data_IF_700257899673
#
_entry.id   IF_700257899673
#
_cell.length_a   1.000
_cell.length_b   1.000
_cell.length_c   1.000
_cell.angle_alpha   90.00
_cell.angle_beta   90.00
_cell.angle_gamma   90.00
#
_symmetry.space_group_name_H-M   'P 1'
#
loop_
_entity.id
_entity.type
_entity.pdbx_description
1 polymer ?
#
# COMPACT_ATOMS: atom_id res chain seq x y z
N UNK A 1 1.11 -18.77 -0.46
CA UNK A 1 0.16 -19.64 0.26
C UNK A 1 0.90 -21.18 0.80
N UNK A 2 1.50 -21.75 -0.18
CA UNK A 2 1.77 -23.06 0.43
C UNK A 2 2.85 -23.06 1.34
N UNK A 3 3.71 -22.17 1.60
CA UNK A 3 4.43 -22.06 3.04
C UNK A 3 3.91 -21.78 4.33
N UNK A 4 2.77 -21.08 4.16
CA UNK A 4 1.53 -20.81 4.96
C UNK A 4 0.68 -21.65 5.68
N UNK A 5 0.60 -22.56 4.60
CA UNK A 5 -0.72 -24.06 4.54
C UNK A 5 0.69 -24.66 5.36
N UNK A 6 2.33 -25.08 5.21
CA UNK A 6 3.09 -25.87 5.61
C UNK A 6 3.22 -25.39 7.07
N UNK A 7 2.95 -24.16 7.76
CA UNK A 7 3.09 -23.91 8.85
C UNK A 7 1.83 -23.65 9.79
N UNK A 8 0.81 -25.00 8.98
CA UNK A 8 -0.04 -25.08 9.54
C UNK A 8 -1.44 -23.07 9.90
N UNK A 9 -1.17 -22.23 8.82
CA UNK A 9 -2.23 -21.38 8.80
C UNK A 9 -3.05 -21.53 7.19
N UNK A 10 -4.12 -21.36 7.45
CA UNK A 10 -5.28 -21.99 6.30
C UNK A 10 -4.58 -20.77 5.60
N UNK A 11 -4.41 -20.72 4.50
CA UNK A 11 -4.17 -19.61 3.59
C UNK A 11 -4.36 -20.19 1.78
N UNK A 12 -4.92 -19.27 1.15
CA UNK A 12 -5.34 -19.36 -0.27
C UNK A 12 -4.67 -18.40 -1.41
N UNK A 13 -3.84 -18.73 -2.37
CA UNK A 13 -3.70 -17.84 -3.74
C UNK A 13 -4.50 -17.92 -4.57
N UNK A 14 -4.58 -16.32 -4.88
CA UNK A 14 -5.74 -15.38 -5.85
C UNK A 14 -5.04 -14.83 -6.70
N UNK A 15 -5.28 -14.99 -7.99
CA UNK A 15 -5.58 -14.18 -9.27
C UNK A 15 -6.22 -13.14 -9.53
N UNK A 16 -5.80 -12.07 -10.04
CA UNK A 16 -6.67 -10.71 -10.02
C UNK A 16 -7.91 -10.66 -10.54
N UNK A 17 -8.20 -12.10 -11.70
CA UNK A 17 -8.82 -12.29 -12.09
C UNK A 17 -10.39 -12.99 -11.29
N UNK A 18 -10.03 -14.07 -10.22
CA UNK A 18 -10.56 -14.13 -8.93
C UNK A 18 -11.08 -13.39 -8.03
N UNK A 19 -10.11 -12.82 -7.85
CA UNK A 19 -10.70 -10.96 -7.05
C UNK A 19 -11.25 -10.16 -7.81
N UNK A 20 -11.75 -9.97 -8.33
CA UNK A 20 -12.42 -9.21 -9.89
C UNK A 20 -11.85 -7.68 -9.35
N UNK A 21 -10.65 -7.30 -9.82
CA UNK A 21 -10.07 -6.36 -10.15
C UNK A 21 -10.18 -5.47 -11.13
N UNK A 22 -11.37 -4.79 -11.35
CA UNK A 22 -11.81 -4.40 -12.47
C UNK A 22 -10.87 -3.19 -13.30
N UNK A 23 -10.82 -3.11 -14.49
CA UNK A 23 -9.49 -2.16 -14.58
C UNK A 23 -9.64 -1.78 -16.01
N UNK A 24 -9.48 -0.70 -16.61
CA UNK A 24 -9.76 0.12 -17.82
C UNK A 24 -8.76 -0.86 -19.42
N UNK A 25 -9.01 -0.73 -20.26
CA UNK A 25 -8.94 -1.12 -21.49
C UNK A 25 -7.43 -0.76 -21.92
N UNK A 26 -6.41 0.07 -21.38
CA UNK A 26 -4.94 0.48 -21.24
C UNK A 26 -4.12 -0.64 -20.70
N UNK A 27 -4.04 -1.84 -21.46
CA UNK A 27 -3.70 -3.16 -21.01
C UNK A 27 -2.20 -3.23 -20.74
N UNK A 28 -1.07 -2.06 -21.18
CA UNK A 28 0.27 -1.88 -20.21
C UNK A 28 0.01 -1.15 -18.70
N UNK A 29 -0.68 -0.06 -18.58
CA UNK A 29 -0.97 1.28 -18.17
C UNK A 29 -2.43 1.19 -17.51
N UNK A 30 -3.09 0.11 -17.16
CA UNK A 30 -4.44 -0.14 -16.83
C UNK A 30 -4.84 0.62 -15.38
N UNK A 31 -5.97 1.88 -15.42
CA UNK A 31 -6.70 1.95 -13.91
C UNK A 31 -7.36 0.62 -13.37
N UNK A 32 -7.15 0.59 -11.99
CA UNK A 32 -8.40 0.24 -11.38
C UNK A 32 -10.17 1.22 -11.38
N UNK A 33 -10.79 0.16 -11.70
CA UNK A 33 -12.30 0.92 -11.58
C UNK A 33 -13.04 0.55 -10.71
N UNK A 34 -12.93 -0.83 -10.31
CA UNK A 34 -13.36 -1.35 -9.25
C UNK A 34 -12.92 -2.50 -8.76
N UNK A 35 -13.37 -2.80 -7.20
CA UNK A 35 -12.80 -4.23 -6.85
C UNK A 35 -13.68 -4.39 -5.92
N UNK A 36 -14.20 -6.22 -5.72
CA UNK A 36 -15.26 -6.85 -5.57
C UNK A 36 -14.45 -7.37 -3.88
N UNK A 37 -14.88 -6.86 -2.93
CA UNK A 37 -14.05 -7.55 -1.73
C UNK A 37 -14.80 -8.61 -1.10
N UNK A 38 -15.83 -8.96 -1.29
CA UNK A 38 -17.02 -9.63 -0.77
C UNK A 38 -16.47 -11.04 -0.44
N UNK A 39 -16.14 -11.73 -1.69
CA UNK A 39 -15.37 -13.26 -1.05
C UNK A 39 -14.60 -13.32 -0.11
N UNK A 40 -13.47 -12.07 -0.13
CA UNK A 40 -12.41 -12.18 0.68
C UNK A 40 -13.21 -12.04 1.91
N UNK A 41 -13.52 -11.41 2.16
CA UNK A 41 -14.87 -10.48 3.78
C UNK A 41 -15.30 -11.86 3.91
N UNK A 42 -16.12 -13.07 3.07
CA UNK A 42 -16.79 -13.97 3.65
C UNK A 42 -15.53 -15.25 4.02
N UNK A 43 -14.58 -14.95 3.25
CA UNK A 43 -13.80 -16.02 3.75
C UNK A 43 -12.64 -15.83 5.25
N UNK A 44 -12.22 -14.96 5.35
CA UNK A 44 -12.29 -14.26 6.55
C UNK A 44 -12.79 -14.89 7.51
N UNK A 45 -14.11 -14.22 7.16
CA UNK A 45 -15.11 -14.45 8.76
C UNK A 45 -15.11 -15.62 8.95
N UNK A 46 -15.22 -16.69 7.94
CA UNK A 46 -15.66 -18.14 8.54
C UNK A 46 -14.82 -19.35 8.09
N UNK A 47 -13.42 -18.55 7.45
CA UNK A 47 -12.53 -19.35 7.28
C UNK A 47 -11.00 -19.25 7.91
N UNK A 48 -11.15 -17.86 8.63
CA UNK A 48 -10.02 -16.95 8.98
C UNK A 48 -8.93 -17.86 7.98
N UNK A 49 -9.11 -17.66 6.66
CA UNK A 49 -8.31 -17.76 5.81
C UNK A 49 -7.22 -16.46 5.66
N UNK A 50 -6.07 -16.97 5.20
CA UNK A 50 -4.81 -15.53 4.98
C UNK A 50 -4.78 -15.86 2.87
N UNK A 51 -4.95 -14.69 2.65
CA UNK A 51 -5.66 -14.35 0.45
C UNK A 51 -4.01 -13.86 0.42
N UNK A 52 -3.67 -14.72 -0.09
CA UNK A 52 -1.94 -14.47 -0.77
C UNK A 52 -2.64 -14.08 -2.04
N UNK A 53 -2.80 -13.15 -2.34
CA UNK A 53 -2.79 -12.24 -4.01
C UNK A 53 -1.70 -11.43 -4.86
N UNK A 54 -2.02 -12.07 -5.78
CA UNK A 54 -0.72 -11.51 -6.91
C UNK A 54 -1.41 -9.94 -7.06
N UNK A 55 -0.39 -9.15 -6.61
CA UNK A 55 -0.49 -7.78 -7.87
C UNK A 55 0.16 -7.39 -9.08
N UNK A 56 -0.07 -6.41 -9.18
CA UNK A 56 0.22 -6.04 -10.65
C UNK A 56 -0.91 -6.21 -11.37
N UNK A 57 -1.66 -6.97 -11.41
CA UNK A 57 -2.88 -7.17 -12.40
C UNK A 57 -3.89 -7.02 -11.91
N UNK A 58 -5.01 -7.12 -12.93
CA UNK A 58 -6.42 -6.54 -13.32
C UNK A 58 -7.03 -7.14 -14.66
N UNK A 59 -8.02 -6.95 -14.54
CA UNK A 59 -9.15 -8.00 -15.56
C UNK A 59 -10.11 -6.66 -15.83
N UNK A 60 -10.17 -6.82 -17.71
CA UNK A 60 -10.72 -5.43 -18.21
C UNK A 60 -12.31 -5.64 -18.24
N UNK A 61 -13.18 -4.90 -17.97
CA UNK A 61 -14.65 -5.33 -17.21
C UNK A 61 -15.45 -5.91 -18.39
N UNK A 62 -15.73 -5.63 -19.52
CA UNK A 62 -16.39 -5.95 -20.87
C UNK A 62 -15.39 -7.48 -21.80
N UNK A 63 -14.20 -7.44 -21.45
CA UNK A 63 -13.69 -8.24 -22.42
C UNK A 63 -13.03 -9.59 -22.01
N UNK A 64 -13.07 -9.51 -20.52
CA UNK A 64 -12.34 -10.69 -19.16
C UNK A 64 -11.09 -10.51 -19.24
N UNK A 65 -10.56 -9.87 -20.71
CA UNK A 65 -8.88 -9.65 -20.73
C UNK A 65 -8.06 -9.24 -19.52
N UNK A 66 -6.93 -9.95 -19.06
CA UNK A 66 -6.34 -9.61 -18.02
C UNK A 66 -5.41 -8.59 -18.23
N UNK A 67 -5.30 -7.79 -18.09
CA UNK A 67 -4.83 -6.11 -17.65
C UNK A 67 -3.21 -6.54 -17.02
N UNK A 68 -2.68 -5.24 -17.25
CA UNK A 68 -1.63 -4.44 -15.76
C UNK A 68 -1.26 -3.45 -15.41
N UNK A 69 -1.34 -2.91 -14.58
CA UNK A 69 -1.48 -2.01 -13.96
C UNK A 69 -0.53 -0.87 -14.19
N UNK A 70 0.43 -0.57 -14.99
CA UNK A 70 1.70 -0.24 -15.07
C UNK A 70 2.85 -0.17 -13.91
N UNK A 71 4.01 0.50 -14.33
CA UNK A 71 5.19 0.43 -13.09
C UNK A 71 4.79 1.07 -11.92
N UNK A 72 4.77 0.48 -10.40
CA UNK A 72 4.80 0.43 -9.63
C UNK A 72 3.52 -0.22 -9.42
N UNK A 73 2.59 -1.14 -10.00
CA UNK A 73 1.82 -1.66 -9.61
C UNK A 73 1.89 -2.89 -8.85
N UNK A 74 1.97 -2.44 -7.79
CA UNK A 74 2.02 -3.36 -6.62
C UNK A 74 1.35 -2.80 -5.32
N UNK A 75 1.52 -1.57 -5.23
CA UNK A 75 0.67 -0.44 -4.07
C UNK A 75 -0.44 0.04 -4.38
N UNK A 76 -0.93 -0.01 -5.39
CA UNK A 76 -2.30 0.62 -5.85
C UNK A 76 -3.31 -0.59 -5.99
N UNK A 77 -2.92 -1.92 -6.67
CA UNK A 77 -4.40 -2.60 -6.20
C UNK A 77 -3.89 -2.85 -4.52
N UNK A 78 -2.84 -2.83 -3.58
CA UNK A 78 -3.15 -3.30 -1.97
C UNK A 78 -3.51 -2.34 -1.48
N UNK A 79 -3.59 -1.00 -2.12
CA UNK A 79 -4.39 0.07 -1.32
C UNK A 79 -6.04 -0.46 -1.97
N UNK A 80 -6.61 -0.50 -2.88
CA UNK A 80 -7.54 -0.54 -3.63
C UNK A 80 -8.22 -1.91 -2.91
N UNK A 81 -7.66 -3.20 -2.56
CA UNK A 81 -8.06 -4.44 -1.99
C UNK A 81 -8.11 -3.90 -0.18
N UNK A 82 -7.36 -3.17 0.36
CA UNK A 82 -7.37 -2.88 1.28
C UNK A 82 -9.06 -1.86 1.60
N UNK A 83 -9.26 -0.65 0.65
CA UNK A 83 -10.54 -0.51 0.58
C UNK A 83 -11.59 -0.86 0.80
N UNK A 84 -11.63 -2.07 -0.72
CA UNK A 84 -12.78 -2.78 -0.76
C UNK A 84 -13.13 -3.80 0.40
N UNK A 85 -11.96 -4.08 1.20
CA UNK A 85 -12.41 -4.90 2.28
C UNK A 85 -12.76 -4.11 4.01
N UNK A 86 -12.62 -2.95 3.34
CA UNK A 86 -12.81 -2.15 5.14
C UNK A 86 -11.41 -2.72 5.73
N UNK A 87 -10.33 -2.71 5.40
CA UNK A 87 -9.37 -3.47 6.08
C UNK A 87 -8.80 -1.67 7.10
N UNK A 88 -8.51 -2.22 8.17
CA UNK A 88 -7.90 -1.14 9.08
C UNK A 88 -6.89 -0.08 9.29
N UNK A 89 -6.03 -0.59 8.10
CA UNK A 89 -4.37 -0.55 7.42
C UNK A 89 -4.26 -1.01 6.48
N UNK A 90 -3.35 -0.97 5.82
CA UNK A 90 -2.49 -1.24 4.24
C UNK A 90 -1.04 -0.47 4.89
N UNK A 91 -0.18 -2.25 4.89
CA UNK A 91 1.36 -2.21 5.14
C UNK A 91 1.69 -2.42 4.09
N UNK A 92 3.00 -1.21 3.82
CA UNK A 92 3.67 -1.54 2.46
C UNK A 92 4.95 -1.79 2.56
N UNK A 93 5.51 -2.81 2.07
CA UNK A 93 6.92 -3.07 2.43
C UNK A 93 8.10 -2.91 1.46
N UNK A 94 8.90 -2.13 1.28
CA UNK A 94 9.41 -1.94 0.26
C UNK A 94 10.96 -1.31 1.20
N UNK A 95 12.47 -1.01 -0.21
CA UNK A 95 13.31 -1.56 0.29
C UNK A 95 14.38 -0.14 1.24
N UNK A 96 13.26 0.70 1.69
CA UNK A 96 13.15 2.07 2.93
C UNK A 96 12.53 1.53 3.80
N UNK A 97 12.80 2.48 4.75
CA UNK A 97 11.82 1.84 6.09
C UNK A 97 11.18 3.25 6.42
N UNK A 98 11.08 3.88 5.81
CA UNK A 98 9.78 5.11 5.52
C UNK A 98 9.83 5.93 4.88
N UNK A 99 9.30 7.19 5.50
CA UNK A 99 9.30 8.75 4.37
C UNK A 99 10.00 9.44 5.69
N UNK A 100 10.70 10.06 4.97
CA UNK A 100 12.15 11.00 5.44
C UNK A 100 12.08 12.30 5.06
N UNK A 101 12.00 13.60 5.82
CA UNK A 101 12.25 14.84 5.82
C UNK A 101 13.19 15.50 4.45
N UNK A 102 13.71 14.87 4.31
CA UNK A 102 14.35 14.94 2.31
C UNK A 102 15.07 13.23 2.31
N UNK A 103 15.96 13.09 0.87
CA UNK A 103 16.29 12.08 0.78
C UNK A 103 17.76 11.79 1.71
N UNK A 104 17.92 10.98 2.44
CA UNK A 104 18.79 10.95 3.49
C UNK A 104 20.65 10.27 2.62
N UNK A 105 19.89 9.87 1.67
CA UNK A 105 21.28 10.06 0.61
C UNK A 105 22.33 10.92 0.14
N UNK A 106 21.54 12.17 0.15
CA UNK A 106 21.95 13.40 0.27
C UNK A 106 21.97 14.25 0.96
N UNK A 107 21.27 14.20 2.03
CA UNK A 107 21.32 14.61 3.79
C UNK A 107 21.30 13.78 4.40
N UNK A 108 22.60 13.95 5.79
CA UNK A 108 23.00 12.54 6.50
C UNK A 108 22.07 12.77 7.18
N UNK A 109 21.41 13.93 7.63
CA UNK A 109 20.84 14.38 8.74
C UNK A 109 18.93 14.44 8.39
N UNK A 110 18.44 13.84 7.43
CA UNK A 110 17.30 13.65 7.02
C UNK A 110 16.84 12.95 8.25
N UNK A 111 15.74 12.95 8.66
CA UNK A 111 14.96 12.46 9.65
C UNK A 111 13.60 11.75 9.08
N UNK A 112 13.45 10.38 9.71
CA UNK A 112 11.96 9.74 9.35
C UNK A 112 10.60 10.16 9.72
N UNK A 113 9.66 10.31 9.22
CA UNK A 113 8.78 10.99 9.74
C UNK A 113 7.90 9.68 10.40
N UNK A 114 7.02 9.82 11.45
CA UNK A 114 6.08 9.00 11.96
C UNK A 114 4.81 9.14 11.27
N UNK A 115 4.70 9.82 11.27
CA UNK A 115 3.52 10.38 10.55
C UNK A 115 3.57 11.61 9.62
N UNK A 116 2.75 11.48 8.19
CA UNK A 116 2.46 12.17 7.49
C UNK A 116 1.27 12.39 6.85
N UNK A 117 0.18 13.90 6.45
CA UNK A 117 -0.86 13.22 5.94
C UNK A 117 -0.77 13.14 4.62
N UNK A 118 -2.21 12.85 3.45
CA UNK A 118 -2.28 12.30 2.87
C UNK A 118 -1.83 13.09 1.76
N UNK A 119 -2.07 14.26 1.92
CA UNK A 119 -1.19 15.68 1.01
C UNK A 119 -0.11 15.72 1.28
N UNK A 120 0.63 16.06 2.24
CA UNK A 120 2.08 16.00 2.03
C UNK A 120 2.79 14.96 1.71
N UNK A 121 2.06 13.84 1.73
CA UNK A 121 2.47 12.51 0.84
C UNK A 121 2.40 12.41 -0.84
N UNK A 122 1.15 13.39 -0.87
CA UNK A 122 1.19 13.58 -1.99
C UNK A 122 2.33 14.59 -3.06
N UNK A 123 2.06 15.66 -2.28
CA UNK A 123 3.48 16.63 -2.45
C UNK A 123 4.61 16.10 -2.91
N UNK A 124 5.06 15.44 -1.68
CA UNK A 124 5.97 14.45 -2.03
C UNK A 124 6.39 13.66 -3.04
N UNK A 125 5.40 12.94 -3.15
CA UNK A 125 5.52 12.05 -4.14
C UNK A 125 5.62 12.52 -5.60
N UNK A 126 5.15 13.59 -6.17
CA UNK A 126 4.89 14.43 -6.73
C UNK A 126 6.21 15.42 -7.34
N UNK A 127 6.80 15.24 -6.54
CA UNK A 127 8.27 16.55 -6.34
C UNK A 127 9.30 15.31 -6.34
N UNK A 128 9.10 14.03 -6.41
CA UNK A 128 10.27 13.05 -6.56
C UNK A 128 10.47 12.48 -5.49
N UNK A 129 10.16 12.25 -4.20
CA UNK A 129 9.89 11.32 -3.22
C UNK A 129 9.27 9.86 -4.02
N UNK A 130 10.57 9.28 -4.21
CA UNK A 130 9.93 7.94 -4.88
C UNK A 130 9.80 6.36 -4.31
N UNK A 131 8.73 6.55 -3.04
CA UNK A 131 8.84 6.13 -1.39
C UNK A 131 7.36 5.44 -2.09
N UNK A 132 6.32 6.06 -2.55
CA UNK A 132 5.18 5.14 -2.83
C UNK A 132 4.75 6.21 -4.48
N UNK A 133 4.03 5.27 -5.35
CA UNK A 133 3.21 5.87 -6.26
C UNK A 133 1.89 6.59 -5.82
N UNK A 134 2.21 7.96 -6.96
CA UNK A 134 0.59 8.84 -6.09
C UNK A 134 -0.26 8.03 -6.45
N UNK A 135 -0.42 7.23 -7.28
CA UNK A 135 -1.80 6.72 -7.12
C UNK A 135 -2.13 6.22 -5.73
N UNK A 136 -1.36 5.30 -5.57
CA UNK A 136 -2.18 3.90 -4.33
C UNK A 136 -1.82 5.40 -2.89
N UNK A 137 -1.42 6.79 -2.96
CA UNK A 137 -1.80 8.05 -2.30
C UNK A 137 -2.98 8.25 -2.42
N UNK A 138 -3.27 8.50 -3.38
CA UNK A 138 -4.89 9.14 -3.61
C UNK A 138 -5.42 8.51 -3.83
N UNK A 139 -5.80 7.04 -3.66
CA UNK A 139 -6.79 6.12 -3.09
C UNK A 139 -6.40 5.60 -2.09
N UNK A 140 -5.82 5.80 -1.19
CA UNK A 140 -5.23 5.85 0.35
C UNK A 140 -6.25 7.21 1.15
N UNK A 141 -6.30 7.97 0.53
CA UNK A 141 -7.01 9.35 0.71
C UNK A 141 -8.29 9.45 0.67
N UNK A 142 -8.83 8.55 -0.78
CA UNK A 142 -10.49 9.25 -0.93
C UNK A 142 -10.87 8.41 -0.45
N UNK A 143 -10.54 6.87 0.01
CA UNK A 143 -11.29 5.79 0.59
C UNK A 143 -10.74 5.40 2.11
N UNK A 144 -10.02 6.60 2.33
CA UNK A 144 -9.60 6.99 4.01
C UNK A 144 -9.15 5.40 4.62
N UNK A 145 -7.98 4.82 3.23
CA UNK A 145 -7.32 3.75 4.15
C UNK A 145 -5.68 4.65 4.39
N UNK A 146 -5.64 4.17 5.58
CA UNK A 146 -4.36 4.16 6.53
C UNK A 146 -3.43 3.39 5.55
N UNK A 147 -2.26 4.17 5.39
CA UNK A 147 -1.00 3.08 4.57
C UNK A 147 0.33 3.60 5.66
N UNK A 148 1.13 2.38 5.56
CA UNK A 148 2.10 2.18 6.26
C UNK A 148 3.38 1.60 5.89
N UNK A 149 4.04 2.93 5.57
CA UNK A 149 5.67 2.25 4.99
C UNK A 149 6.62 1.95 5.83
N UNK A 150 7.05 0.66 5.65
CA UNK A 150 7.86 0.00 6.37
C UNK A 150 8.86 -0.75 5.29
N UNK A 151 9.85 -1.31 6.14
CA UNK A 151 11.20 -1.89 5.43
C UNK A 151 11.00 -3.56 5.29
N UNK A 152 11.48 -3.98 3.75
CA UNK A 152 11.10 -5.11 3.69
C UNK A 152 12.29 -6.17 4.68
N UNK A 153 13.28 -5.35 4.91
CA UNK A 153 14.24 -5.93 5.54
C UNK A 153 14.44 -5.94 6.97
N UNK A 154 13.39 -5.56 8.08
CA UNK A 154 13.11 -5.46 9.42
C UNK A 154 12.80 -6.67 9.68
N UNK A 155 13.56 -7.30 10.85
CA UNK A 155 12.85 -8.55 11.24
C UNK A 155 12.01 -8.66 11.91
N UNK A 156 11.40 -9.73 12.31
CA UNK A 156 10.19 -9.59 13.58
C UNK A 156 10.36 -9.62 14.68
N UNK A 157 11.70 -10.53 15.09
CA UNK A 157 12.62 -10.50 16.42
C UNK A 157 13.41 -8.64 16.56
N UNK A 158 13.49 -8.07 15.54
CA UNK A 158 13.79 -6.65 15.92
C UNK A 158 12.66 -5.81 16.38
N UNK A 159 11.49 -6.00 16.32
CA UNK A 159 10.00 -5.63 15.81
C UNK A 159 9.74 -5.42 17.95
N UNK A 160 9.72 -4.49 18.52
CA UNK A 160 9.01 -4.17 19.85
C UNK A 160 7.83 -4.70 20.01
N UNK A 161 7.26 -6.09 20.67
CA UNK A 161 5.76 -6.07 20.69
C UNK A 161 4.98 -5.17 21.01
N UNK A 162 5.22 -4.62 21.65
CA UNK A 162 4.60 -3.48 22.66
C UNK A 162 4.90 -1.80 22.22
N UNK A 163 5.69 -2.04 21.56
CA UNK A 163 6.02 -0.52 20.42
C UNK A 163 5.47 0.07 19.42
N UNK A 164 5.27 0.93 19.22
CA UNK A 164 5.43 1.55 17.71
C UNK A 164 5.71 1.25 16.60
N UNK A 165 5.20 0.20 16.01
CA UNK A 165 5.94 -0.47 14.58
C UNK A 165 6.34 0.55 13.97
N UNK A 166 7.92 0.36 13.46
CA UNK A 166 8.87 1.16 12.53
C UNK A 166 8.60 1.27 11.96
N UNK A 167 8.73 2.54 11.16
CA UNK A 167 8.08 2.96 9.81
C UNK A 167 7.66 4.41 9.77
N UNK A 168 6.58 4.70 8.52
CA UNK A 168 5.40 6.05 8.50
C UNK A 168 3.95 5.73 8.53
N UNK A 169 3.31 6.35 8.96
CA UNK A 169 1.95 5.87 8.64
C UNK A 169 1.64 7.30 8.19
N UNK A 170 0.99 6.85 6.91
CA UNK A 170 0.09 8.09 6.27
C UNK A 170 -1.01 7.94 6.33
N UNK A 171 -1.35 9.05 6.92
CA UNK A 171 -3.55 9.18 7.32
C UNK A 171 -3.63 10.55 7.01
N UNK A 172 -5.23 11.18 7.22
CA UNK A 172 -5.87 12.24 7.53
C UNK A 172 -4.91 12.70 8.20
N UNK A 173 -5.19 14.27 7.74
CA UNK A 173 -4.59 15.64 8.74
C UNK A 173 -4.93 15.42 10.10
N UNK A 174 -6.54 14.94 10.58
CA UNK A 174 -6.94 15.19 11.72
C UNK A 174 -6.46 14.32 12.44
N UNK A 175 -5.67 13.05 12.07
CA UNK A 175 -5.09 11.82 12.96
C UNK A 175 -3.78 12.16 13.23
N UNK A 176 -3.07 13.42 13.04
CA UNK A 176 -1.76 14.49 13.18
C UNK A 176 -2.42 15.98 14.16
N UNK A 177 -1.44 14.95 15.16
CA UNK A 177 -1.68 15.86 16.59
C UNK A 177 -0.81 17.39 16.74
N UNK A 178 0.26 17.35 15.83
CA UNK A 178 1.28 18.42 15.51
C UNK A 178 1.34 19.01 14.60
N UNK A 179 1.31 19.89 14.00
CA UNK A 179 1.36 20.90 13.01
C UNK A 179 2.99 21.04 12.59
N UNK A 180 3.39 20.41 11.60
CA UNK A 180 5.00 21.20 11.85
C UNK A 180 5.11 21.77 10.52
N UNK A 181 5.68 23.27 10.35
CA UNK A 181 5.48 24.14 9.56
C UNK A 181 6.15 23.76 7.84
N UNK A 182 7.02 22.88 8.54
CA UNK A 182 7.28 22.34 6.90
C UNK A 182 7.84 20.74 7.18
N UNK A 183 6.90 19.49 6.66
CA UNK A 183 7.04 18.52 6.87
C UNK A 183 8.69 17.55 6.30
N UNK A 184 8.79 18.20 4.69
CA UNK A 184 9.77 18.12 4.22
C UNK A 184 10.34 18.59 3.08
N UNK A 185 11.10 18.03 2.02
CA UNK A 185 11.71 18.90 1.12
C UNK A 185 12.47 17.41 0.07
N UNK A 186 11.49 17.80 -0.60
CA UNK A 186 11.90 16.70 -2.12
C UNK A 186 12.65 17.82 -3.34
N UNK A 187 13.24 16.86 -4.24
CA UNK A 187 13.66 17.54 -5.28
C UNK A 187 13.94 16.43 -6.66
N UNK A 188 13.74 17.27 -7.38
CA UNK A 188 13.91 16.71 -9.13
C UNK A 188 15.15 16.96 -9.40
N UNK A 189 15.76 15.59 -10.18
CA UNK A 189 16.90 16.10 -10.93
C UNK A 189 16.66 16.32 -12.28
#
# INVERSE_FOLDING_TARGET
>A
AITLEGMGINARSWQGWQLPILTSNAHGAARILDVNGAELIKRFKERKEVAVISGFQGMHKDTGRITTLGRGGSDTPAVAIAAAIHAERCDIYTDVDGVYTTDPRVVPRAQRLEKVSFEEMLELASLGAKVLQVRSVELGMVHKVRIFVRSSFERPEDIDPHGTPPGTLICDEEDIVEQQTVTGIAFSK
#
